data_IF_564689059300
#
_entry.id   IF_564689059300
#
_cell.length_a   1.000
_cell.length_b   1.000
_cell.length_c   1.000
_cell.angle_alpha   90.00
_cell.angle_beta   90.00
_cell.angle_gamma   90.00
#
_symmetry.space_group_name_H-M   'P 1'
#
loop_
_entity.id
_entity.type
_entity.pdbx_description
1 polymer ?
#
# COMPACT_ATOMS: atom_id res chain seq x y z
N UNK A 1 9.42 -47.19 4.12
CA UNK A 1 7.70 -47.21 4.62
C UNK A 1 7.25 -46.59 3.96
N UNK A 2 6.21 -46.61 3.12
CA UNK A 2 5.24 -45.59 2.12
C UNK A 2 4.44 -45.42 3.48
N UNK A 3 4.06 -44.34 3.40
CA UNK A 3 2.79 -43.42 4.29
C UNK A 3 1.86 -43.79 3.53
N UNK A 4 0.97 -45.12 3.77
CA UNK A 4 -0.41 -45.40 2.97
C UNK A 4 -1.76 -44.26 3.50
N UNK A 5 -1.50 -43.08 3.84
CA UNK A 5 -2.41 -41.97 3.97
C UNK A 5 -2.65 -41.62 2.80
N UNK A 6 -4.12 -41.01 2.63
CA UNK A 6 -4.55 -40.31 1.50
C UNK A 6 -3.80 -39.43 0.57
N UNK A 7 -2.12 -39.16 1.22
CA UNK A 7 -1.66 -38.14 0.89
C UNK A 7 -0.14 -38.31 1.58
N UNK A 8 1.00 -39.30 0.56
CA UNK A 8 1.94 -39.76 0.84
C UNK A 8 2.98 -38.78 1.30
N UNK A 9 3.32 -38.58 2.57
CA UNK A 9 4.56 -38.00 2.90
C UNK A 9 5.76 -37.62 2.03
N UNK A 10 5.81 -38.55 0.95
CA UNK A 10 7.29 -38.80 -0.19
C UNK A 10 6.29 -39.02 -0.99
N UNK A 11 7.27 -38.36 -2.23
CA UNK A 11 7.29 -38.46 -3.38
C UNK A 11 8.33 -38.73 -4.42
N UNK A 12 8.33 -39.77 -5.45
CA UNK A 12 9.21 -39.39 -6.53
C UNK A 12 9.38 -38.20 -7.48
N UNK A 13 10.30 -37.83 -7.70
CA UNK A 13 10.31 -36.44 -9.03
C UNK A 13 10.14 -36.76 -10.01
N UNK A 14 10.24 -36.18 -11.05
CA UNK A 14 10.08 -36.44 -12.43
C UNK A 14 9.66 -37.95 -12.91
N UNK A 15 8.16 -37.87 -12.59
CA UNK A 15 7.49 -38.97 -12.58
C UNK A 15 7.83 -40.44 -12.38
N UNK A 16 8.32 -40.38 -10.94
CA UNK A 16 8.75 -41.79 -10.89
C UNK A 16 10.33 -42.28 -10.95
N UNK A 17 11.00 -41.38 -11.85
CA UNK A 17 12.36 -41.45 -12.12
C UNK A 17 13.81 -40.83 -11.54
N UNK A 18 13.10 -39.98 -10.65
CA UNK A 18 13.87 -39.04 -9.83
C UNK A 18 14.03 -39.40 -8.31
N UNK A 19 14.57 -38.52 -7.65
CA UNK A 19 14.99 -38.79 -5.97
C UNK A 19 13.47 -38.57 -5.34
N UNK A 20 13.92 -39.13 -4.46
CA UNK A 20 12.96 -39.25 -3.41
C UNK A 20 12.40 -37.78 -2.85
N UNK A 21 11.73 -37.16 -2.43
CA UNK A 21 11.16 -36.10 -1.64
C UNK A 21 10.08 -36.16 -0.65
N UNK A 22 10.43 -35.12 0.67
CA UNK A 22 9.61 -35.24 0.92
C UNK A 22 8.52 -33.84 1.36
N UNK A 23 7.42 -34.25 1.42
CA UNK A 23 6.32 -33.29 1.43
C UNK A 23 5.98 -32.61 2.80
N UNK A 24 6.18 -31.16 2.31
CA UNK A 24 5.64 -30.12 3.55
C UNK A 24 4.48 -29.61 3.17
N UNK A 25 3.49 -29.89 4.06
CA UNK A 25 2.13 -28.73 3.93
C UNK A 25 2.11 -27.58 4.36
N UNK A 26 1.70 -26.44 3.50
CA UNK A 26 2.04 -25.17 3.89
C UNK A 26 1.61 -24.47 4.55
N UNK A 27 0.42 -25.27 5.75
CA UNK A 27 0.11 -24.67 6.82
C UNK A 27 1.26 -25.29 8.07
N UNK A 28 2.04 -25.99 7.56
CA UNK A 28 3.25 -26.78 8.24
C UNK A 28 4.81 -25.95 8.64
N UNK A 29 4.84 -24.86 7.17
CA UNK A 29 5.87 -24.36 7.29
C UNK A 29 5.38 -22.80 7.93
N UNK A 30 6.70 -22.02 8.42
CA UNK A 30 6.35 -20.66 8.67
C UNK A 30 6.49 -19.60 8.08
N UNK A 31 6.08 -18.63 7.60
CA UNK A 31 6.26 -17.76 6.25
C UNK A 31 7.68 -17.68 6.44
N UNK A 32 8.09 -17.22 5.01
CA UNK A 32 9.18 -16.96 4.42
C UNK A 32 9.76 -15.62 5.38
N UNK A 33 10.83 -14.93 5.52
CA UNK A 33 11.62 -13.51 6.00
C UNK A 33 11.53 -13.42 4.72
N UNK A 34 10.60 -12.42 4.62
CA UNK A 34 11.18 -11.34 3.59
C UNK A 34 12.46 -10.91 3.34
N UNK A 35 13.27 -10.65 1.79
CA UNK A 35 14.23 -10.39 1.37
C UNK A 35 14.44 -8.93 1.44
N UNK A 36 15.62 -8.81 1.66
CA UNK A 36 15.91 -6.73 1.60
C UNK A 36 16.29 -6.65 0.46
N UNK A 37 15.72 -6.87 -0.98
CA UNK A 37 15.74 -6.68 -2.08
C UNK A 37 14.68 -7.21 -2.72
N UNK A 38 13.61 -6.06 -3.35
CA UNK A 38 12.68 -5.65 -3.72
C UNK A 38 12.93 -5.34 -5.43
N UNK A 39 12.46 -6.38 -6.15
CA UNK A 39 12.75 -5.71 -7.76
C UNK A 39 11.67 -4.83 -8.11
N UNK A 40 12.03 -3.62 -8.99
CA UNK A 40 11.15 -2.52 -9.21
C UNK A 40 9.92 -3.52 -10.09
N UNK A 41 9.54 -4.55 -10.22
CA UNK A 41 8.57 -5.22 -11.61
C UNK A 41 7.50 -5.38 -9.89
N UNK A 42 8.00 -5.68 -9.16
CA UNK A 42 7.00 -6.31 -7.96
C UNK A 42 6.46 -4.71 -7.46
N UNK A 43 7.62 -4.17 -6.75
CA UNK A 43 7.09 -3.07 -5.98
C UNK A 43 6.95 -1.48 -6.47
N UNK A 44 7.22 -1.29 -8.15
CA UNK A 44 6.92 -0.21 -8.98
C UNK A 44 8.24 0.28 -8.76
N UNK A 45 8.12 1.61 -9.35
CA UNK A 45 9.10 2.64 -9.71
C UNK A 45 8.43 4.21 -9.78
N UNK A 46 9.29 5.50 -10.02
CA UNK A 46 8.59 6.58 -9.96
C UNK A 46 7.98 6.97 -11.25
N UNK A 47 8.10 6.44 -12.37
CA UNK A 47 7.35 6.56 -13.56
C UNK A 47 5.76 5.70 -13.65
N UNK A 48 6.04 4.85 -13.19
CA UNK A 48 4.46 3.92 -12.56
C UNK A 48 3.90 5.03 -11.70
N UNK A 49 4.39 5.89 -10.64
CA UNK A 49 3.90 6.65 -9.77
C UNK A 49 3.80 7.45 -10.06
N UNK A 50 4.33 8.37 -11.53
CA UNK A 50 3.63 9.70 -11.91
C UNK A 50 2.60 9.10 -12.75
N UNK A 51 2.71 7.97 -13.31
CA UNK A 51 1.21 7.90 -13.87
C UNK A 51 0.06 7.51 -13.53
N UNK A 52 0.29 6.78 -12.15
CA UNK A 52 -0.71 7.03 -11.38
C UNK A 52 -1.49 8.41 -10.75
N UNK A 53 -0.37 9.29 -10.70
CA UNK A 53 -0.47 10.56 -10.18
C UNK A 53 -1.36 11.00 -11.84
N UNK A 54 -1.35 11.00 -12.70
CA UNK A 54 -1.60 11.26 -14.01
C UNK A 54 -3.09 10.94 -14.28
N UNK A 55 -3.18 9.55 -13.97
CA UNK A 55 -4.53 8.93 -13.82
C UNK A 55 -5.60 9.56 -12.93
N UNK A 56 -5.08 10.24 -11.76
CA UNK A 56 -6.25 10.75 -11.02
C UNK A 56 -6.25 12.44 -11.25
N UNK A 57 -5.02 13.25 -11.66
CA UNK A 57 -4.98 14.91 -11.69
C UNK A 57 -5.31 14.89 -13.19
N UNK A 58 -5.01 14.04 -14.11
CA UNK A 58 -4.93 14.80 -15.42
C UNK A 58 -3.51 15.01 -15.73
N UNK A 59 -2.93 15.53 -14.78
CA UNK A 59 -0.78 15.83 -15.02
C UNK A 59 -0.36 15.06 -14.05
N UNK A 60 1.19 15.63 -13.69
CA UNK A 60 1.47 14.71 -12.68
C UNK A 60 1.92 15.96 -11.86
N UNK A 61 1.30 16.69 -10.75
CA UNK A 61 1.36 17.97 -9.84
C UNK A 61 2.10 17.53 -8.80
N UNK A 62 3.35 16.15 -8.87
CA UNK A 62 4.16 16.38 -7.88
C UNK A 62 5.75 15.07 -8.63
N UNK A 63 6.92 16.05 -8.34
CA UNK A 63 7.55 15.04 -9.23
C UNK A 63 8.28 13.36 -8.94
N UNK A 64 8.20 13.80 -7.86
CA UNK A 64 8.85 12.23 -7.27
C UNK A 64 8.13 11.19 -6.17
N UNK A 65 7.13 11.11 -6.90
CA UNK A 65 6.02 9.97 -6.19
C UNK A 65 6.56 8.55 -6.26
N UNK A 66 6.40 8.14 -4.63
CA UNK A 66 6.35 6.83 -4.33
C UNK A 66 4.80 6.20 -5.04
N UNK A 67 5.57 4.95 -5.62
CA UNK A 67 4.77 3.87 -5.88
C UNK A 67 3.40 3.44 -5.37
N UNK A 68 2.55 3.24 -5.59
CA UNK A 68 1.54 2.65 -4.12
C UNK A 68 1.83 1.11 -3.74
N UNK A 69 2.42 0.57 -5.12
CA UNK A 69 2.58 -1.10 -4.36
C UNK A 69 3.98 -1.22 -3.59
N UNK A 70 4.81 -0.03 -3.52
CA UNK A 70 5.82 -0.18 -2.99
C UNK A 70 5.83 0.00 -1.08
N UNK A 71 4.83 0.81 -0.73
CA UNK A 71 3.87 1.46 0.54
C UNK A 71 2.97 0.06 0.91
N UNK A 72 2.36 -0.42 -0.09
CA UNK A 72 1.58 -2.06 0.04
C UNK A 72 2.20 -2.49 0.59
N UNK A 73 3.67 -3.01 0.35
CA UNK A 73 4.52 -4.00 0.27
C UNK A 73 5.23 -4.03 1.73
N UNK A 74 5.27 -2.73 2.00
CA UNK A 74 5.92 -2.29 3.37
C UNK A 74 4.81 -2.37 4.26
N UNK A 75 3.79 -2.03 4.15
CA UNK A 75 2.34 -2.25 5.03
C UNK A 75 2.37 -3.57 5.22
N UNK A 76 2.16 -4.46 4.11
CA UNK A 76 1.80 -5.68 4.50
C UNK A 76 2.86 -6.84 5.52
N UNK A 77 4.16 -6.13 5.37
CA UNK A 77 5.26 -7.08 5.94
C UNK A 77 5.21 -6.02 7.60
N UNK A 78 4.87 -4.95 7.95
CA UNK A 78 4.98 -3.72 9.04
C UNK A 78 3.99 -3.94 9.68
N UNK A 79 2.37 -3.76 9.15
CA UNK A 79 1.45 -3.65 9.78
C UNK A 79 0.36 -4.62 10.13
N UNK A 80 -0.11 -4.64 11.02
CA UNK A 80 -1.49 -5.84 11.27
C UNK A 80 -3.05 -4.61 11.15
N UNK A 81 -3.92 -5.78 10.98
CA UNK A 81 -4.95 -5.00 10.34
C UNK A 81 -5.94 -3.33 10.78
N UNK A 82 -5.18 -3.52 12.41
CA UNK A 82 -5.86 -1.98 12.98
C UNK A 82 -4.76 -0.96 13.20
N UNK A 83 -3.42 -1.38 12.67
CA UNK A 83 -2.30 -0.57 13.00
C UNK A 83 -2.63 0.94 12.33
N UNK A 84 -1.65 1.75 12.98
CA UNK A 84 -2.00 3.32 12.78
C UNK A 84 -0.75 3.30 12.14
N UNK A 85 -0.68 3.91 10.89
CA UNK A 85 0.62 4.77 10.23
C UNK A 85 0.79 5.79 10.05
N UNK A 86 1.81 6.65 10.78
CA UNK A 86 2.15 8.02 10.58
C UNK A 86 3.41 8.39 9.72
N UNK A 87 2.99 9.08 9.09
CA UNK A 87 3.61 9.78 7.97
C UNK A 87 4.09 11.28 7.91
N UNK A 88 5.44 11.67 8.28
CA UNK A 88 5.33 12.90 8.82
C UNK A 88 6.03 13.47 7.74
N UNK A 89 6.32 13.27 6.21
CA UNK A 89 6.38 13.79 4.83
C UNK A 89 5.62 13.57 3.86
N UNK A 90 4.01 13.66 3.91
CA UNK A 90 3.61 12.78 3.04
C UNK A 90 3.34 12.88 1.74
N UNK A 91 3.97 14.02 1.06
CA UNK A 91 4.19 14.27 -0.23
C UNK A 91 3.24 14.58 -0.89
N UNK A 92 3.09 13.38 -1.74
CA UNK A 92 1.90 13.35 -2.97
C UNK A 92 0.60 12.92 -2.26
N UNK A 93 0.92 11.87 -0.71
CA UNK A 93 -0.06 11.14 -0.20
C UNK A 93 -0.22 9.62 -0.83
N UNK A 94 1.22 9.34 -1.02
CA UNK A 94 0.79 7.67 -1.59
C UNK A 94 0.60 7.26 -0.53
N UNK A 95 0.93 7.64 0.94
CA UNK A 95 1.19 6.34 2.30
C UNK A 95 -0.65 6.23 2.51
N UNK A 96 -1.56 7.38 2.47
CA UNK A 96 -3.19 6.99 2.62
C UNK A 96 -3.50 5.77 1.81
N UNK A 97 -2.94 6.58 0.10
CA UNK A 97 -3.78 5.92 -0.86
C UNK A 97 -3.77 3.87 -0.74
N UNK A 98 -2.36 3.79 -0.70
CA UNK A 98 -1.67 2.67 -0.49
C UNK A 98 -2.69 2.17 0.78
N UNK A 99 -2.33 2.44 2.03
CA UNK A 99 -3.67 2.16 3.30
C UNK A 99 -4.88 1.93 2.75
N UNK A 100 -5.57 2.62 2.30
CA UNK A 100 -7.37 2.54 2.27
C UNK A 100 -7.19 1.04 0.43
N UNK A 101 -6.58 0.86 -0.35
CA UNK A 101 -6.26 -0.03 -1.00
C UNK A 101 -6.13 -1.41 -0.04
N UNK A 102 -5.16 -1.55 0.74
CA UNK A 102 -4.98 -2.71 1.42
C UNK A 102 -5.76 -2.90 2.25
N UNK A 103 -6.74 -2.38 3.06
CA UNK A 103 -7.63 -2.14 4.14
C UNK A 103 -8.83 -2.92 2.87
N UNK A 104 -9.07 -1.97 1.73
CA UNK A 104 -10.11 -2.29 1.06
C UNK A 104 -9.53 -4.49 0.29
N UNK A 105 -8.71 -4.38 0.44
CA UNK A 105 -8.50 -6.15 -0.09
C UNK A 105 -8.39 -6.49 0.75
N UNK A 106 -7.71 -6.50 1.92
CA UNK A 106 -7.74 -7.37 3.53
C UNK A 106 -9.01 -7.45 4.54
N UNK A 107 -9.61 -6.26 4.07
CA UNK A 107 -10.87 -5.75 5.11
C UNK A 107 -10.33 -5.51 6.64
N UNK A 108 -8.96 -4.66 6.62
CA UNK A 108 -8.53 -4.01 7.41
C UNK A 108 -9.21 -2.55 7.46
N UNK A 109 -8.49 -2.20 9.17
CA UNK A 109 -9.28 -0.76 9.60
C UNK A 109 -8.15 -0.21 9.81
N UNK A 110 -7.03 0.00 9.46
CA UNK A 110 -5.70 0.57 9.76
C UNK A 110 -5.97 2.15 9.42
N UNK A 111 -5.48 2.76 10.35
CA UNK A 111 -5.42 4.28 10.34
C UNK A 111 -4.68 4.93 9.66
N UNK A 112 -3.93 5.72 9.36
CA UNK A 112 -3.23 6.96 8.67
C UNK A 112 -2.65 8.63 8.87
N UNK A 113 -2.34 8.49 9.47
CA UNK A 113 -2.09 10.28 9.79
C UNK A 113 -0.76 10.66 9.12
N UNK A 114 -1.14 11.77 8.14
CA UNK A 114 -0.46 11.83 7.51
C UNK A 114 -0.07 13.53 7.35
N UNK A 115 1.12 13.93 7.93
CA UNK A 115 2.28 15.20 8.15
C UNK A 115 2.64 15.70 6.50
N UNK A 116 2.35 17.15 6.89
CA UNK A 116 3.38 17.70 5.74
C UNK A 116 3.25 19.57 5.65
N UNK A 117 3.75 20.11 4.77
CA UNK A 117 4.22 21.49 5.00
C UNK A 117 2.94 21.76 3.51
N UNK A 118 2.53 23.20 3.76
CA UNK A 118 1.94 23.58 2.52
C UNK A 118 2.52 24.35 1.31
N UNK A 119 4.25 23.72 1.36
CA UNK A 119 4.56 25.01 0.57
C UNK A 119 4.81 24.25 -1.10
N UNK A 120 4.41 25.26 -1.52
CA UNK A 120 3.37 25.35 -3.38
C UNK A 120 2.51 24.65 -3.23
N UNK A 121 1.05 25.10 -2.15
CA UNK A 121 -0.06 23.83 -1.93
C UNK A 121 -0.18 22.48 -1.92
N UNK A 122 0.98 22.02 -1.58
CA UNK A 122 1.32 20.76 -1.83
C UNK A 122 0.23 19.71 -1.06
N UNK A 123 -0.24 20.44 0.13
CA UNK A 123 -0.91 19.90 1.21
C UNK A 123 -2.75 19.44 0.42
N UNK A 124 -3.18 20.71 -0.14
CA UNK A 124 -4.05 21.15 -0.15
C UNK A 124 -4.52 20.73 -1.20
N UNK A 125 -3.95 20.65 -2.10
CA UNK A 125 -4.00 20.78 -4.02
C UNK A 125 -3.20 19.40 -4.11
N UNK A 126 -2.48 18.40 -3.64
CA UNK A 126 -1.79 17.52 -3.98
C UNK A 126 -2.12 16.32 -3.24
N UNK A 127 -1.47 16.53 -1.83
CA UNK A 127 -1.86 14.90 -1.15
C UNK A 127 -3.65 14.77 -0.32
N UNK A 128 -3.96 16.41 0.06
CA UNK A 128 -5.49 15.75 0.21
C UNK A 128 -6.34 15.69 -1.37
N UNK A 129 -5.89 16.41 -1.71
CA UNK A 129 -7.07 16.17 -3.66
C UNK A 129 -6.82 14.51 -3.88
N UNK A 130 -5.61 14.19 -3.57
CA UNK A 130 -5.32 12.64 -4.48
C UNK A 130 -6.17 12.04 -3.99
N UNK A 131 -6.01 11.81 -2.61
CA UNK A 131 -6.49 11.06 -1.45
C UNK A 131 -8.67 11.35 -1.42
N UNK A 132 -9.03 12.54 -1.82
CA UNK A 132 -10.46 12.47 -1.98
C UNK A 132 -10.70 12.01 -2.83
N UNK A 133 -9.88 12.50 -4.32
CA UNK A 133 -10.51 11.52 -5.49
C UNK A 133 -10.46 10.20 -5.37
N UNK A 134 -9.51 9.32 -4.32
CA UNK A 134 -9.30 8.00 -4.32
C UNK A 134 -10.75 7.42 -3.80
N UNK A 135 -11.07 8.56 -2.44
CA UNK A 135 -12.36 8.08 -1.70
C UNK A 135 -13.34 8.25 -3.05
N UNK A 136 -13.40 9.54 -3.19
CA UNK A 136 -14.95 9.46 -4.00
C UNK A 136 -15.08 8.67 -5.53
N UNK A 137 -14.05 8.16 -6.11
CA UNK A 137 -13.93 7.80 -7.91
C UNK A 137 -13.46 8.99 -7.91
N UNK A 138 -12.89 8.79 -8.95
CA UNK A 138 -12.30 9.90 -10.03
C UNK A 138 -12.47 9.16 -11.89
N UNK A 139 -12.50 10.00 -12.85
CA UNK A 139 -12.72 9.39 -14.33
C UNK A 139 -10.93 9.84 -14.32
N UNK A 140 -10.43 8.94 -15.11
CA UNK A 140 -9.02 9.29 -16.00
C UNK A 140 -9.15 10.28 -17.64
N UNK A 141 -8.11 10.60 -17.65
CA UNK A 141 -8.09 11.40 -18.56
C UNK A 141 -8.33 10.92 -20.29
N UNK A 142 -8.44 9.47 -19.78
CA UNK A 142 -8.76 8.43 -21.10
C UNK A 142 -10.38 8.52 -20.72
N UNK A 143 -11.05 8.79 -20.00
CA UNK A 143 -12.37 8.60 -19.82
C UNK A 143 -13.02 7.84 -18.80
N UNK A 144 -12.15 6.80 -18.31
CA UNK A 144 -12.51 5.74 -17.86
C UNK A 144 -12.46 5.72 -16.41
N UNK A 145 -13.93 5.24 -15.70
CA UNK A 145 -14.40 5.68 -14.51
C UNK A 145 -13.94 4.58 -13.66
N UNK A 146 -12.73 5.31 -12.52
CA UNK A 146 -12.76 4.80 -11.09
C UNK A 146 -13.38 4.91 -10.06
N UNK A 147 -13.65 3.65 -9.83
CA UNK A 147 -14.52 3.61 -8.73
C UNK A 147 -13.92 4.40 -7.60
N UNK A 148 -14.68 4.72 -6.26
CA UNK A 148 -14.17 5.22 -5.42
C UNK A 148 -14.20 4.31 -3.95
N UNK A 149 -12.85 4.69 -3.39
CA UNK A 149 -12.61 3.49 -2.00
C UNK A 149 -13.69 4.40 -1.10
N UNK A 150 -14.62 4.17 -0.76
CA UNK A 150 -16.17 4.89 -0.02
C UNK A 150 -16.08 4.73 1.35
N UNK A 151 -15.82 3.46 1.42
CA UNK A 151 -15.62 2.81 2.92
C UNK A 151 -15.02 3.85 3.72
N UNK A 152 -14.23 4.88 3.37
CA UNK A 152 -12.98 5.53 3.81
C UNK A 152 -13.42 6.73 4.35
N UNK A 153 -13.07 7.67 5.10
CA UNK A 153 -12.83 9.46 5.32
C UNK A 153 -11.66 9.85 5.35
N UNK A 154 -12.03 10.97 5.62
CA UNK A 154 -10.60 11.68 5.37
C UNK A 154 -11.08 13.03 6.01
N UNK A 155 -10.04 13.56 7.29
CA UNK A 155 -9.86 14.86 8.16
C UNK A 155 -8.78 15.44 7.52
N UNK A 156 -9.02 16.81 7.50
CA UNK A 156 -7.68 17.60 7.04
C UNK A 156 -7.72 18.67 8.33
N UNK A 157 -7.04 19.19 9.14
CA UNK A 157 -6.29 19.88 9.89
C UNK A 157 -5.40 20.84 9.32
N UNK A 158 -5.71 22.04 10.17
CA UNK A 158 -3.97 22.85 10.02
C UNK A 158 -3.83 22.81 11.46
N UNK A 159 -2.39 23.23 11.63
CA UNK A 159 -1.94 23.39 12.90
C UNK A 159 -1.55 24.93 12.61
N UNK A 160 -2.26 25.42 14.26
CA UNK A 160 -1.48 27.31 14.05
C UNK A 160 -0.60 27.16 15.39
N UNK A 161 0.24 28.12 15.79
CA UNK A 161 1.04 28.63 16.49
C UNK A 161 0.16 29.44 17.96
N UNK A 162 0.59 28.92 18.84
CA UNK A 162 -0.71 29.82 20.11
C UNK A 162 0.82 30.46 20.63
N UNK A 163 0.29 31.31 21.00
CA UNK A 163 1.11 32.67 21.42
C UNK A 163 1.87 32.02 22.98
N UNK A 164 2.90 32.43 23.47
CA UNK A 164 3.69 32.25 24.84
C UNK A 164 2.49 32.65 25.72
N UNK A 165 1.32 34.04 25.47
CA UNK A 165 1.08 33.82 26.51
C UNK A 165 -0.72 33.72 26.76
N UNK A 166 -0.76 32.53 26.11
CA UNK A 166 -2.00 31.91 26.01
C UNK A 166 -1.86 30.51 26.58
N UNK A 167 -0.43 30.31 27.32
CA UNK A 167 -0.24 28.96 27.56
C UNK A 167 -0.90 28.76 29.09
N UNK A 168 -1.85 28.35 29.19
CA UNK A 168 -2.85 27.80 30.42
C UNK A 168 -2.00 26.80 30.84
#
# INVERSE_FOLDING_TARGET
VYDKGPWPRFYFTNKGKGGIRRKVYLDSVGGRIATNYWPYEETGHTDEAKKELIRIFGDAPFDTPKPTRLLRRVFDLSTNKDSTILDFFAGSGTTLHATMQLNAEDGGHRKCILVTNNENNICEEVTYERNKRVIQGYTTPKGEKVEGLHDNNLRYYRTNFLSRDKSV
#
